data_IF_685618636391
#
_entry.id   IF_685618636391
#
_cell.length_a   1.000
_cell.length_b   1.000
_cell.length_c   1.000
_cell.angle_alpha   90.00
_cell.angle_beta   90.00
_cell.angle_gamma   90.00
#
_symmetry.space_group_name_H-M   'P 1'
#
loop_
_entity.id
_entity.type
_entity.pdbx_description
1 polymer ?
#
# COMPACT_ATOMS: atom_id res chain seq x y z
N UNK A 1 3.64 -4.01 3.67
CA UNK A 1 4.11 -4.09 2.54
C UNK A 1 2.60 -2.37 2.22
N UNK A 2 2.71 -1.86 1.14
CA UNK A 2 1.54 -0.95 0.54
C UNK A 2 1.68 -1.28 -0.68
N UNK A 3 0.33 -1.34 -0.63
CA UNK A 3 -0.64 -1.49 -2.05
C UNK A 3 -1.64 -0.48 -2.84
N UNK A 4 -1.04 -0.36 -4.05
CA UNK A 4 -1.78 0.80 -4.58
C UNK A 4 -2.75 -0.33 -5.56
N UNK A 5 -3.76 0.11 -5.24
CA UNK A 5 -5.25 -0.37 -6.49
C UNK A 5 -5.73 0.35 -6.92
N UNK A 6 -6.57 0.76 -8.32
CA UNK A 6 -7.37 1.74 -8.59
C UNK A 6 -8.40 2.34 -7.78
N UNK A 7 -8.56 1.61 -6.89
CA UNK A 7 -9.72 2.19 -5.94
C UNK A 7 -9.55 2.06 -4.47
N UNK A 8 -8.29 1.59 -4.72
CA UNK A 8 -8.28 1.37 -2.62
C UNK A 8 -6.64 1.52 -2.28
N UNK A 9 -6.48 2.19 -0.96
CA UNK A 9 -5.25 2.02 -0.93
C UNK A 9 -4.62 1.43 0.78
N UNK A 10 -4.14 0.59 0.68
CA UNK A 10 -3.90 -0.45 1.91
C UNK A 10 -2.19 -0.74 2.25
N UNK A 11 -2.27 -0.52 3.56
CA UNK A 11 -0.85 -0.74 4.26
C UNK A 11 -0.90 -1.95 5.32
N UNK A 12 -0.36 -3.15 4.97
CA UNK A 12 -0.47 -4.39 5.39
C UNK A 12 0.85 -4.80 6.16
N UNK A 13 0.64 -5.20 6.96
CA UNK A 13 1.80 -6.18 8.12
C UNK A 13 1.19 -7.12 8.82
N UNK A 14 2.50 -7.83 9.73
CA UNK A 14 1.72 -8.88 10.47
C UNK A 14 0.89 -8.79 11.73
N UNK A 15 -0.31 -8.98 11.79
CA UNK A 15 -0.59 -8.72 13.42
C UNK A 15 0.56 -8.93 14.50
N UNK A 16 0.58 -8.46 15.46
CA UNK A 16 1.77 -8.47 16.88
C UNK A 16 1.17 -10.03 17.83
N UNK A 17 0.01 -10.75 17.05
CA UNK A 17 -0.13 -11.46 18.50
C UNK A 17 -0.68 -12.77 17.74
N UNK A 18 -0.93 -12.40 16.50
CA UNK A 18 -1.63 -13.41 15.60
C UNK A 18 -0.62 -13.97 14.05
N UNK A 19 -0.28 -15.12 14.38
CA UNK A 19 0.98 -15.22 13.11
C UNK A 19 0.26 -15.73 11.86
N UNK A 20 -1.07 -16.17 11.95
CA UNK A 20 -2.14 -16.39 10.68
C UNK A 20 -2.60 -14.53 10.20
N UNK A 21 -2.81 -13.81 10.62
CA UNK A 21 -3.27 -12.32 10.08
C UNK A 21 -2.83 -11.45 10.19
N UNK A 22 -3.26 -10.56 8.91
CA UNK A 22 -2.46 -9.61 8.98
C UNK A 22 -3.02 -8.55 9.62
N UNK A 23 -2.44 -7.00 9.77
CA UNK A 23 -3.43 -5.96 10.35
C UNK A 23 -2.90 -5.15 9.16
N UNK A 24 -4.85 -4.84 8.27
CA UNK A 24 -4.72 -4.12 7.19
C UNK A 24 -5.51 -3.06 7.66
N UNK A 25 -4.64 -2.11 6.87
CA UNK A 25 -5.02 -0.75 7.39
C UNK A 25 -5.46 0.51 6.58
N UNK A 26 -5.65 1.55 6.29
CA UNK A 26 -6.36 2.19 5.40
C UNK A 26 -6.82 3.36 5.78
N UNK A 27 -6.45 5.04 5.24
CA UNK A 27 -6.90 6.20 5.29
C UNK A 27 -8.19 6.47 4.63
N UNK A 28 -9.11 6.16 4.09
CA UNK A 28 -10.53 5.94 3.66
C UNK A 28 -11.31 4.56 3.96
N UNK A 29 -12.56 4.83 4.41
CA UNK A 29 -13.27 3.85 5.38
C UNK A 29 -13.90 3.07 4.32
N UNK A 30 -13.69 2.73 2.97
CA UNK A 30 -13.95 1.95 2.32
C UNK A 30 -12.95 0.69 1.40
N UNK A 31 -12.15 1.37 1.51
CA UNK A 31 -10.70 1.04 0.61
C UNK A 31 -10.30 -0.56 1.22
N UNK A 32 -10.56 -0.84 2.59
CA UNK A 32 -10.54 -2.35 2.90
C UNK A 32 -11.66 -3.19 2.06
N UNK A 33 -12.66 -2.53 2.69
CA UNK A 33 -14.07 -3.53 1.95
C UNK A 33 -13.61 -3.54 0.76
N UNK A 34 -13.31 -2.47 -0.25
CA UNK A 34 -13.10 -2.66 -1.87
C UNK A 34 -12.09 -3.58 -1.95
N UNK A 35 -11.05 -3.24 -1.56
CA UNK A 35 -10.12 -4.68 -1.61
C UNK A 35 -10.24 -5.66 -1.14
N UNK A 36 -10.92 -6.00 -0.20
CA UNK A 36 -11.13 -7.68 0.71
C UNK A 36 -12.17 -7.86 0.90
N UNK A 37 -13.49 -8.17 0.48
CA UNK A 37 -14.79 -8.19 0.33
C UNK A 37 -14.77 -9.32 1.58
N UNK A 38 -15.64 -8.63 2.55
CA UNK A 38 -16.45 -9.50 3.52
C UNK A 38 -15.10 -9.37 4.94
N UNK A 39 -14.26 -8.36 5.03
CA UNK A 39 -13.34 -8.16 6.09
C UNK A 39 -14.26 -6.95 7.00
N UNK A 40 -13.93 -7.20 8.22
CA UNK A 40 -14.59 -6.77 9.17
C UNK A 40 -13.84 -5.33 9.73
N UNK A 41 -14.13 -4.26 9.25
CA UNK A 41 -13.63 -2.96 9.44
C UNK A 41 -13.85 -2.57 10.78
N UNK A 42 -12.57 -2.11 11.70
CA UNK A 42 -12.92 -0.87 12.99
C UNK A 42 -12.28 0.56 12.44
N UNK A 43 -12.49 1.37 13.02
CA UNK A 43 -12.50 2.43 13.76
C UNK A 43 -11.31 2.42 15.12
N UNK A 44 -10.13 3.39 14.88
CA UNK A 44 -9.11 3.74 15.29
C UNK A 44 -8.67 5.05 15.46
N UNK A 45 -9.30 6.39 16.08
CA UNK A 45 -9.35 7.78 15.51
C UNK A 45 -7.92 8.16 16.15
N UNK A 46 -7.09 7.35 16.31
CA UNK A 46 -5.76 8.13 17.37
C UNK A 46 -4.42 7.61 16.37
N UNK A 47 -5.07 6.55 15.45
CA UNK A 47 -3.82 5.87 14.25
C UNK A 47 -3.73 6.61 13.20
N UNK A 48 -2.70 6.69 12.90
CA UNK A 48 -2.15 7.31 11.49
C UNK A 48 -2.76 6.73 10.35
N UNK A 49 -3.26 5.42 10.52
CA UNK A 49 -4.36 5.01 9.59
C UNK A 49 -5.84 4.77 10.16
N UNK A 50 -6.70 5.43 10.72
CA UNK A 50 -7.76 5.51 10.78
C UNK A 50 -8.64 4.24 10.79
N UNK A 51 -8.81 3.28 9.44
CA UNK A 51 -9.88 2.53 9.55
C UNK A 51 -8.63 1.33 9.29
N UNK A 52 -8.89 0.29 10.11
CA UNK A 52 -8.43 -1.30 10.31
C UNK A 52 -9.05 -2.25 10.00
N UNK A 53 -8.36 -3.55 9.99
CA UNK A 53 -8.82 -4.67 10.28
C UNK A 53 -8.20 -5.79 10.11
N UNK A 54 -8.11 -6.58 10.77
CA UNK A 54 -7.76 -8.13 11.10
C UNK A 54 -8.08 -9.02 10.03
N UNK A 55 -7.01 -9.30 9.58
CA UNK A 55 -7.56 -10.50 8.44
C UNK A 55 -6.75 -11.91 8.39
N UNK A 56 -6.90 -12.90 7.86
CA UNK A 56 -6.39 -13.95 7.91
C UNK A 56 -5.63 -13.53 6.33
N UNK A 57 -4.47 -14.23 6.17
CA UNK A 57 -3.48 -13.80 5.23
C UNK A 57 -3.73 -14.55 4.13
N UNK A 58 -4.64 -16.05 3.72
CA UNK A 58 -5.42 -16.54 3.45
C UNK A 58 -6.51 -15.44 2.19
N UNK A 59 -6.91 -14.83 3.11
CA UNK A 59 -8.23 -13.76 2.80
C UNK A 59 -7.65 -12.85 1.75
N UNK A 60 -6.45 -12.54 2.33
CA UNK A 60 -5.56 -11.16 1.46
C UNK A 60 -4.83 -12.04 0.28
N UNK A 61 -4.33 -12.97 0.37
CA UNK A 61 -3.86 -13.39 -0.60
C UNK A 61 -4.67 -13.53 -1.69
N UNK A 62 -6.10 -13.84 -1.38
CA UNK A 62 -6.79 -14.29 -2.44
C UNK A 62 -7.30 -13.00 -3.15
N UNK A 63 -7.42 -12.15 -2.31
CA UNK A 63 -8.08 -10.96 -2.46
C UNK A 63 -7.34 -10.58 -3.83
N UNK A 64 -5.67 -10.41 -3.01
CA UNK A 64 -4.33 -10.02 -4.20
C UNK A 64 -4.53 -10.54 -5.36
N UNK A 65 -4.61 -11.69 -5.61
CA UNK A 65 -5.10 -12.68 -7.03
C UNK A 65 -5.92 -12.07 -7.16
N UNK A 66 -7.18 -11.95 -7.27
CA UNK A 66 -8.64 -11.32 -7.62
C UNK A 66 -8.04 -9.95 -8.05
N UNK A 67 -7.45 -9.29 -7.47
CA UNK A 67 -7.06 -7.54 -8.02
C UNK A 67 -6.00 -7.69 -9.37
N UNK A 68 -5.00 -8.38 -9.04
CA UNK A 68 -4.34 -9.17 -10.33
C UNK A 68 -4.48 -9.37 -11.49
N UNK A 69 -5.75 -10.33 -10.93
CA UNK A 69 -6.27 -11.18 -12.58
C UNK A 69 -7.28 -10.12 -13.22
N UNK A 70 -8.05 -9.23 -12.60
CA UNK A 70 -8.49 -8.23 -12.82
C UNK A 70 -8.12 -6.67 -13.50
N UNK A 71 -7.12 -6.46 -13.73
CA UNK A 71 -5.90 -6.23 -14.92
C UNK A 71 -6.29 -6.07 -15.78
N UNK A 72 -6.63 -5.07 -16.45
CA UNK A 72 -7.86 -5.00 -17.48
C UNK A 72 -7.27 -3.17 -18.53
N UNK A 73 -6.28 -2.74 -17.79
CA UNK A 73 -5.68 -1.28 -18.23
C UNK A 73 -4.56 -1.25 -18.65
N UNK A 74 -3.95 -0.58 -19.71
CA UNK A 74 -2.72 -0.36 -19.65
C UNK A 74 -1.69 0.89 -18.93
N UNK A 75 -2.81 1.47 -18.66
CA UNK A 75 -2.06 2.55 -17.34
C UNK A 75 -3.18 2.43 -16.12
N UNK A 76 -2.20 2.62 -14.85
CA UNK A 76 -2.53 2.35 -13.83
C UNK A 76 -3.42 3.85 -13.58
N UNK A 77 -2.62 4.94 -13.86
CA UNK A 77 -3.24 6.30 -13.10
C UNK A 77 -4.73 6.74 -14.64
N UNK A 78 -5.03 6.05 -15.57
CA UNK A 78 -6.13 6.31 -16.21
C UNK A 78 -7.02 5.51 -15.88
N UNK A 79 -6.68 4.15 -14.71
CA UNK A 79 -7.77 3.35 -14.49
C UNK A 79 -8.50 4.02 -12.87
N UNK A 80 -7.78 4.97 -12.58
CA UNK A 80 -8.07 5.39 -11.16
C UNK A 80 -9.00 6.43 -11.29
N UNK A 81 -10.23 5.92 -11.33
CA UNK A 81 -11.37 7.44 -11.26
C UNK A 81 -11.32 8.46 -10.30
N UNK A 82 -11.61 8.03 -8.83
CA UNK A 82 -11.63 9.33 -7.60
C UNK A 82 -10.67 10.51 -7.87
N UNK A 83 -10.64 11.43 -8.49
CA UNK A 83 -10.20 12.56 -8.36
C UNK A 83 -8.94 13.20 -7.50
N UNK A 84 -9.59 12.69 -6.18
CA UNK A 84 -8.46 12.87 -4.92
C UNK A 84 -7.63 11.84 -4.89
N UNK A 85 -8.01 10.51 -4.89
CA UNK A 85 -7.22 9.37 -4.90
C UNK A 85 -6.19 9.58 -6.41
N UNK A 86 -6.30 9.73 -7.15
CA UNK A 86 -5.70 9.78 -8.45
C UNK A 86 -4.37 11.07 -8.26
N UNK A 87 -4.72 12.53 -7.83
CA UNK A 87 -4.02 13.02 -7.79
C UNK A 87 -2.81 12.70 -6.26
N UNK A 88 -3.40 12.16 -5.50
CA UNK A 88 -2.83 11.42 -4.50
C UNK A 88 -1.26 10.60 -5.36
N UNK A 89 -2.05 9.65 -5.89
CA UNK A 89 -1.63 8.63 -6.41
C UNK A 89 -0.40 9.23 -7.20
N UNK A 90 -0.52 10.16 -8.12
CA UNK A 90 0.03 10.96 -9.44
C UNK A 90 1.47 11.84 -8.78
N UNK A 91 1.52 12.22 -7.09
CA UNK A 91 2.37 13.06 -6.48
C UNK A 91 3.26 11.61 -6.17
N UNK A 92 2.76 10.53 -5.53
CA UNK A 92 3.91 9.42 -5.26
C UNK A 92 4.37 8.86 -6.29
N UNK A 93 3.54 8.52 -7.58
CA UNK A 93 4.38 8.60 -8.91
C UNK A 93 5.78 9.44 -9.08
N UNK A 94 4.91 10.97 -8.82
CA UNK A 94 6.32 11.74 -9.34
C UNK A 94 7.69 11.63 -8.21
N UNK A 95 7.00 11.44 -7.12
CA UNK A 95 8.24 11.26 -5.94
C UNK A 95 9.37 10.22 -6.18
N UNK A 96 8.57 8.78 -6.72
CA UNK A 96 9.33 7.94 -7.27
C UNK A 96 9.60 8.23 -8.29
N UNK A 97 9.83 8.87 -9.35
CA UNK A 97 10.69 9.05 -10.41
C UNK A 97 11.96 9.11 -9.91
N UNK A 98 12.38 10.56 -8.75
CA UNK A 98 13.75 10.67 -8.26
C UNK A 98 13.96 9.33 -7.76
N UNK A 99 13.85 8.20 -7.93
CA UNK A 99 14.43 7.12 -7.30
C UNK A 99 15.54 6.16 -8.47
N UNK A 100 14.43 6.75 -9.80
CA UNK A 100 15.45 6.24 -11.20
C UNK A 100 16.47 7.20 -11.27
N UNK A 101 17.42 6.62 -11.02
CA UNK A 101 18.82 7.36 -11.89
C UNK A 101 19.30 7.84 -13.20
N UNK A 102 19.31 8.94 -13.18
CA UNK A 102 19.56 9.93 -14.49
C UNK A 102 20.69 8.73 -14.82
N UNK A 103 20.87 8.09 -15.71
CA UNK A 103 21.81 7.81 -16.98
C UNK A 103 23.10 6.56 -15.92
N UNK A 104 22.51 5.88 -15.77
CA UNK A 104 22.91 4.00 -15.81
C UNK A 104 23.77 3.78 -14.66
N UNK A 105 23.60 4.71 -13.72
CA UNK A 105 24.65 4.19 -11.95
C UNK A 105 23.87 4.44 -11.16
N UNK A 106 23.57 2.86 -11.01
CA UNK A 106 23.44 2.13 -9.19
C UNK A 106 24.19 2.79 -8.23
N UNK A 107 24.21 3.72 -7.53
CA UNK A 107 24.92 3.78 -6.53
C UNK A 107 24.70 2.57 -5.92
N UNK A 108 25.55 1.77 -5.79
CA UNK A 108 25.80 0.71 -4.39
C UNK A 108 25.53 1.16 -2.93
N UNK A 109 24.56 0.22 -2.24
CA UNK A 109 24.35 0.69 -0.75
C UNK A 109 25.86 1.21 -0.37
N UNK A 110 26.82 0.74 -0.40
CA UNK A 110 28.05 1.47 -0.10
C UNK A 110 28.52 2.64 -0.17
N UNK A 111 27.57 3.26 -1.12
CA UNK A 111 27.69 5.00 -1.26
C UNK A 111 26.98 5.93 -0.06
N UNK A 112 26.01 5.11 0.95
CA UNK A 112 25.28 5.72 2.25
C UNK A 112 26.25 5.23 2.94
N UNK A 113 27.19 6.43 3.27
CA UNK A 113 28.44 6.02 4.50
C UNK A 113 27.45 5.65 5.60
N UNK A 114 27.78 4.41 6.52
CA UNK A 114 27.36 4.41 8.27
C UNK A 114 27.66 5.95 9.00
N UNK A 115 26.31 5.95 8.73
CA UNK A 115 25.82 7.05 9.23
C UNK A 115 25.47 6.65 11.24
N UNK A 116 26.70 5.24 11.84
CA UNK A 116 26.60 5.01 13.22
C UNK A 116 27.38 6.18 13.67
N UNK A 117 26.68 7.41 14.34
CA UNK A 117 27.37 8.02 15.49
C UNK A 117 26.79 8.65 16.43
N UNK A 118 26.29 8.13 17.87
CA UNK A 118 25.99 8.89 19.26
C UNK A 118 24.80 9.17 19.56
N UNK A 119 24.49 9.01 20.71
CA UNK A 119 23.51 9.34 21.99
C UNK A 119 22.07 9.44 21.90
#
# INVERSE_FOLDING_TARGET
MWVFLNDSFLSMVAHRDDPDALLVRARSQHDINRAIPGATVFEDAEADYRFRAVVPRRMVADAMRTAILGIDYPNFKDSVQEHDRHAAYSRVWGDMTALQPEGGRYHSPADIGDGSASR
#
